data_IF_899327686575
#
_entry.id   IF_899327686575
#
_cell.length_a   1.000
_cell.length_b   1.000
_cell.length_c   1.000
_cell.angle_alpha   90.00
_cell.angle_beta   90.00
_cell.angle_gamma   90.00
#
_symmetry.space_group_name_H-M   'P 1'
#
loop_
_entity.id
_entity.type
_entity.pdbx_description
1 polymer ?
#
# COMPACT_ATOMS: atom_id res chain seq x y z
N UNK A 1 7.27 -13.80 -3.41
CA UNK A 1 6.19 -13.82 -1.90
C UNK A 1 6.71 -14.71 -1.15
N UNK A 2 7.50 -15.79 -0.89
CA UNK A 2 8.41 -16.24 0.06
C UNK A 2 8.97 -15.28 1.24
N UNK A 3 9.68 -14.64 0.56
CA UNK A 3 10.43 -13.27 1.84
C UNK A 3 9.63 -12.31 2.21
N UNK A 4 8.53 -12.03 1.74
CA UNK A 4 7.29 -11.43 2.05
C UNK A 4 7.00 -11.97 2.98
N UNK A 5 6.10 -12.97 3.24
CA UNK A 5 5.63 -13.78 4.04
C UNK A 5 6.30 -14.02 5.63
N UNK A 6 7.60 -14.27 5.09
CA UNK A 6 8.64 -14.58 6.39
C UNK A 6 8.80 -13.03 7.23
N UNK A 7 8.88 -12.00 6.17
CA UNK A 7 9.21 -10.72 6.56
C UNK A 7 8.44 -10.29 7.58
N UNK A 8 6.74 -10.15 7.44
CA UNK A 8 5.38 -10.49 8.00
C UNK A 8 5.06 -11.34 9.50
N UNK A 9 5.83 -12.25 9.35
CA UNK A 9 6.03 -13.33 10.10
C UNK A 9 7.27 -12.58 11.35
N UNK A 10 8.23 -12.13 11.28
CA UNK A 10 9.32 -12.13 11.82
C UNK A 10 9.02 -10.50 12.11
N UNK A 11 8.38 -9.55 11.66
CA UNK A 11 7.97 -8.50 12.06
C UNK A 11 7.06 -8.73 13.25
N UNK A 12 6.45 -9.56 13.64
CA UNK A 12 5.08 -9.61 14.35
C UNK A 12 4.26 -8.73 14.45
N UNK A 13 4.46 -7.75 13.64
CA UNK A 13 3.22 -7.01 13.51
C UNK A 13 1.57 -8.18 13.23
N UNK A 14 0.47 -6.80 13.02
CA UNK A 14 -0.41 -7.27 13.08
C UNK A 14 -0.72 -7.10 10.77
N UNK A 15 -1.23 -8.05 10.07
CA UNK A 15 -0.96 -7.46 8.67
C UNK A 15 -2.66 -8.65 8.05
N UNK A 16 -2.74 -7.68 7.21
CA UNK A 16 -3.87 -8.59 6.36
C UNK A 16 -3.08 -7.98 4.88
N UNK A 17 -2.92 -9.56 4.46
CA UNK A 17 -2.33 -9.53 3.05
C UNK A 17 -2.63 -10.27 1.86
N UNK A 18 -3.31 -8.98 1.09
CA UNK A 18 -3.40 -9.59 -0.25
C UNK A 18 -3.08 -10.48 -1.26
N UNK A 19 -3.32 -11.15 -1.33
CA UNK A 19 -2.05 -12.60 -1.93
C UNK A 19 -2.65 -13.01 -3.27
N UNK A 20 -2.02 -12.46 -4.10
CA UNK A 20 -2.20 -12.94 -5.57
C UNK A 20 -1.37 -14.48 -6.07
N UNK A 21 -1.52 -15.03 -7.12
CA UNK A 21 -0.90 -15.68 -7.54
C UNK A 21 0.58 -15.43 -8.17
N UNK A 22 1.66 -15.80 -7.70
CA UNK A 22 3.26 -15.58 -8.08
C UNK A 22 3.15 -15.69 -9.82
N UNK A 23 3.84 -14.50 -10.09
CA UNK A 23 4.45 -14.79 -12.29
C UNK A 23 5.54 -14.06 -12.20
N UNK A 24 6.64 -15.17 -12.93
CA UNK A 24 7.69 -14.79 -13.00
C UNK A 24 7.61 -14.14 -14.33
N UNK A 25 6.84 -14.12 -14.89
CA UNK A 25 6.94 -13.38 -16.60
C UNK A 25 7.65 -11.60 -16.89
N UNK A 26 6.58 -11.04 -15.60
CA UNK A 26 7.14 -9.58 -15.53
C UNK A 26 6.23 -9.06 -14.54
N UNK A 27 6.66 -7.70 -13.99
CA UNK A 27 6.55 -6.95 -12.69
C UNK A 27 4.87 -6.85 -12.98
N UNK A 28 4.34 -7.01 -14.27
CA UNK A 28 3.09 -6.51 -14.18
C UNK A 28 2.29 -7.34 -14.75
N UNK A 29 2.53 -8.71 -14.74
CA UNK A 29 2.06 -9.65 -15.39
C UNK A 29 0.93 -10.33 -14.58
N UNK A 30 0.69 -9.98 -12.77
CA UNK A 30 -0.05 -10.47 -11.83
C UNK A 30 -0.74 -9.36 -11.97
N UNK A 31 -0.65 -8.16 -12.66
CA UNK A 31 -1.69 -7.21 -12.55
C UNK A 31 -2.86 -7.39 -14.03
N UNK A 32 -2.37 -8.06 -14.67
CA UNK A 32 -2.91 -8.46 -15.98
C UNK A 32 -3.93 -9.63 -15.91
N UNK A 33 -3.50 -10.47 -14.83
CA UNK A 33 -4.39 -11.74 -14.84
C UNK A 33 -5.43 -11.81 -13.42
N UNK A 34 -5.85 -10.53 -12.54
CA UNK A 34 -6.15 -10.13 -11.61
C UNK A 34 -7.67 -11.14 -12.04
N UNK A 35 -8.09 -12.07 -11.54
CA UNK A 35 -9.35 -13.26 -11.28
C UNK A 35 -9.07 -13.97 -12.52
N UNK A 36 -7.77 -14.63 -12.92
CA UNK A 36 -7.54 -15.58 -14.40
C UNK A 36 -7.17 -16.49 -14.07
N UNK A 37 -6.41 -16.98 -12.52
CA UNK A 37 -5.11 -17.34 -11.75
C UNK A 37 -6.18 -18.88 -11.32
N UNK A 38 -5.84 -19.87 -11.55
CA UNK A 38 -7.00 -21.02 -11.15
C UNK A 38 -7.22 -21.13 -9.90
N UNK A 39 -8.30 -20.90 -9.35
CA UNK A 39 -9.32 -20.65 -7.80
C UNK A 39 -8.98 -22.26 -7.32
N UNK A 40 -8.55 -22.97 -7.89
CA UNK A 40 -8.97 -24.37 -7.30
C UNK A 40 -7.97 -24.56 -5.40
N UNK A 41 -7.04 -23.51 -5.38
CA UNK A 41 -6.25 -24.06 -4.28
C UNK A 41 -6.12 -22.95 -3.32
N UNK A 42 -6.64 -21.70 -3.65
CA UNK A 42 -6.20 -20.65 -2.73
C UNK A 42 -4.23 -20.19 -2.55
N UNK A 43 -4.42 -18.90 -1.47
CA UNK A 43 -3.02 -18.25 -1.45
C UNK A 43 -2.01 -19.39 -0.79
N UNK A 44 -2.87 -20.34 0.20
CA UNK A 44 -1.78 -21.47 0.79
C UNK A 44 -0.51 -21.98 0.12
N UNK A 45 -1.09 -22.37 -1.20
CA UNK A 45 -0.21 -22.90 -2.26
C UNK A 45 1.21 -22.03 -2.35
N UNK A 46 1.18 -21.28 -2.66
CA UNK A 46 2.39 -20.10 -2.82
C UNK A 46 2.80 -19.47 -1.59
N UNK A 47 2.50 -19.42 -0.47
CA UNK A 47 3.44 -19.11 0.90
C UNK A 47 4.26 -20.20 1.14
N UNK A 48 5.01 -20.02 2.47
CA UNK A 48 5.69 -20.82 3.10
C UNK A 48 4.43 -21.80 3.96
N UNK A 49 4.69 -23.28 3.64
CA UNK A 49 4.05 -24.50 4.62
C UNK A 49 3.86 -24.18 6.21
N UNK A 50 2.77 -23.98 6.61
CA UNK A 50 2.62 -23.45 8.28
C UNK A 50 2.61 -22.11 8.15
N UNK A 51 2.43 -21.16 7.12
CA UNK A 51 2.77 -19.77 7.35
C UNK A 51 0.90 -19.37 8.14
N UNK A 52 0.23 -19.85 7.54
CA UNK A 52 -1.31 -19.09 7.62
C UNK A 52 -1.63 -19.84 9.56
N UNK A 53 -1.53 -20.94 9.73
CA UNK A 53 -1.41 -21.05 11.07
C UNK A 53 -0.52 -20.70 11.58
N UNK A 54 0.72 -20.44 11.96
CA UNK A 54 1.96 -19.52 12.54
C UNK A 54 1.22 -18.15 12.48
N UNK A 55 0.31 -17.33 12.24
CA UNK A 55 0.38 -16.23 11.79
C UNK A 55 -1.25 -16.12 12.14
N UNK A 56 -2.21 -16.91 12.61
CA UNK A 56 -3.41 -17.19 12.47
C UNK A 56 -4.24 -16.04 13.64
N UNK A 57 -3.50 -15.45 14.89
CA UNK A 57 -3.70 -14.27 15.37
C UNK A 57 -3.34 -13.41 15.68
N UNK A 58 -2.30 -12.99 14.11
CA UNK A 58 -1.93 -11.73 13.65
C UNK A 58 -2.16 -11.08 12.49
N UNK A 59 -2.62 -12.27 11.55
CA UNK A 59 -2.44 -11.95 10.21
C UNK A 59 -3.46 -12.99 9.68
N UNK A 60 -4.40 -11.75 8.90
CA UNK A 60 -5.30 -12.59 7.60
C UNK A 60 -4.40 -12.41 6.35
N UNK A 61 -4.84 -13.24 5.63
CA UNK A 61 -4.35 -13.89 3.95
C UNK A 61 -5.68 -13.88 3.52
N UNK A 62 -5.79 -13.18 2.69
CA UNK A 62 -6.97 -12.91 1.54
C UNK A 62 -6.78 -13.11 0.11
N UNK A 63 -7.43 -13.81 -0.25
CA UNK A 63 -7.69 -14.21 -1.64
C UNK A 63 -7.44 -13.67 -3.08
N UNK A 64 -6.82 -12.64 -3.40
CA UNK A 64 -6.72 -11.87 -4.97
C UNK A 64 -7.22 -10.37 -5.14
N UNK A 65 -8.27 -10.33 -4.20
CA UNK A 65 -8.77 -9.38 -3.79
C UNK A 65 -9.89 -8.97 -2.49
N UNK A 66 -9.04 -7.48 -2.22
CA UNK A 66 -9.75 -7.17 -0.67
C UNK A 66 -10.70 -5.51 -0.57
N UNK A 67 -11.44 -4.84 0.03
CA UNK A 67 -11.95 -4.26 -0.12
C UNK A 67 -10.96 -2.92 0.37
N UNK A 68 -10.51 -2.53 -0.09
CA UNK A 68 -8.94 -1.40 0.18
C UNK A 68 -9.50 -0.32 0.39
N UNK A 69 -10.22 0.33 0.19
CA UNK A 69 -11.11 1.86 0.79
C UNK A 69 -11.54 1.90 2.37
N UNK A 70 -12.41 0.62 2.43
CA UNK A 70 -12.54 -0.06 3.66
C UNK A 70 -11.52 -0.09 4.51
N UNK A 71 -10.29 -1.29 4.24
CA UNK A 71 -8.95 -1.38 4.95
C UNK A 71 -8.40 -0.66 5.13
N UNK A 72 -8.51 0.71 4.51
CA UNK A 72 -7.63 1.90 4.79
C UNK A 72 -8.06 2.90 5.47
N UNK A 73 -9.25 3.33 5.46
CA UNK A 73 -10.27 3.70 5.95
C UNK A 73 -10.20 3.21 7.45
N UNK A 74 -10.59 2.06 8.12
CA UNK A 74 -10.63 1.52 9.22
C UNK A 74 -9.35 2.32 10.11
N UNK A 75 -9.61 2.58 11.77
CA UNK A 75 -8.64 3.00 12.54
C UNK A 75 -7.99 2.37 13.36
N UNK A 76 -7.89 0.77 12.99
CA UNK A 76 -6.68 -0.44 13.08
C UNK A 76 -5.81 -0.12 11.91
N UNK A 77 -5.86 0.59 10.93
CA UNK A 77 -4.79 0.08 9.63
C UNK A 77 -3.82 1.58 9.98
N UNK A 78 -2.65 0.87 10.46
CA UNK A 78 -1.07 1.21 10.74
C UNK A 78 -0.53 1.30 9.75
N UNK A 79 -0.65 1.36 8.33
CA UNK A 79 0.63 1.12 7.75
C UNK A 79 0.05 0.60 6.02
N UNK A 80 0.37 1.17 5.06
CA UNK A 80 -0.06 0.39 3.80
C UNK A 80 1.37 0.07 2.81
N UNK A 81 1.75 -1.13 3.10
CA UNK A 81 2.39 -1.86 1.86
C UNK A 81 2.01 -1.94 -0.06
N UNK A 82 2.19 -0.51 -0.36
CA UNK A 82 1.88 -0.42 -1.69
C UNK A 82 2.92 -0.61 -2.52
N UNK A 83 2.69 -0.85 -3.70
CA UNK A 83 3.50 -0.88 -5.22
C UNK A 83 3.01 0.98 -5.84
N UNK A 84 2.96 1.54 -5.07
CA UNK A 84 2.55 3.17 -5.72
C UNK A 84 2.18 3.73 -6.85
N UNK A 85 0.78 3.28 -7.42
CA UNK A 85 0.39 3.25 -8.06
C UNK A 85 -0.51 4.21 -7.94
N UNK A 86 -0.69 5.70 -8.51
CA UNK A 86 -1.35 6.73 -8.28
C UNK A 86 -2.76 6.85 -7.63
N UNK A 87 -3.78 5.89 -8.15
CA UNK A 87 -4.83 5.52 -7.30
C UNK A 87 -4.39 5.14 -5.79
N UNK A 88 -4.10 4.38 -5.75
CA UNK A 88 -3.52 3.67 -3.94
C UNK A 88 -2.78 4.37 -3.25
N UNK A 89 -2.29 5.13 -3.88
CA UNK A 89 -1.12 6.92 -3.10
C UNK A 89 -2.46 7.44 -2.76
N UNK A 90 -3.55 7.98 -3.62
CA UNK A 90 -4.52 8.77 -3.16
C UNK A 90 -5.54 8.29 -2.14
N UNK A 91 -6.15 7.12 -2.24
CA UNK A 91 -6.56 6.46 -1.40
C UNK A 91 -5.80 6.22 0.37
N UNK A 92 -4.87 6.05 0.21
CA UNK A 92 -3.85 5.94 1.65
C UNK A 92 -3.83 7.31 2.15
N UNK A 93 -3.10 8.46 1.29
CA UNK A 93 -3.29 9.75 1.56
C UNK A 93 -4.75 10.42 2.17
N UNK A 94 -5.76 10.02 1.68
CA UNK A 94 -7.29 10.95 2.21
C UNK A 94 -7.52 9.52 2.93
N UNK A 95 -6.57 8.35 3.44
CA UNK A 95 -7.20 8.16 4.86
C UNK A 95 -6.28 8.35 6.03
N UNK A 96 -5.19 9.01 5.12
CA UNK A 96 -4.16 9.14 6.70
C UNK A 96 -3.30 8.43 6.87
N UNK A 97 -3.22 7.43 6.11
CA UNK A 97 -2.02 5.93 6.21
C UNK A 97 -0.60 6.34 5.25
N UNK A 98 0.33 6.10 6.31
CA UNK A 98 1.71 6.17 6.06
C UNK A 98 2.30 4.59 4.95
N UNK A 99 3.28 4.64 4.16
CA UNK A 99 3.66 3.78 2.99
C UNK A 99 4.70 3.63 3.53
N UNK A 100 4.11 1.88 3.12
CA UNK A 100 5.91 0.95 2.74
C UNK A 100 5.81 1.05 1.17
N UNK A 101 6.99 1.53 0.70
CA UNK A 101 6.68 2.02 -0.79
C UNK A 101 7.68 0.85 -1.70
N UNK A 102 6.95 -0.01 -2.43
CA UNK A 102 6.93 -1.45 -3.19
C UNK A 102 6.91 -1.11 -4.78
N UNK A 103 7.74 -0.67 -5.31
CA UNK A 103 7.52 0.25 -7.17
C UNK A 103 7.37 -1.10 -7.84
N UNK A 104 6.61 -1.08 -8.75
CA UNK A 104 6.81 -2.78 -9.40
C UNK A 104 6.53 -2.20 -10.97
N UNK A 105 6.41 -1.43 -11.63
CA UNK A 105 5.73 -1.15 -13.36
C UNK A 105 5.40 0.61 -12.97
N UNK A 106 5.43 0.72 -14.83
CA UNK A 106 4.69 2.17 -14.98
C UNK A 106 5.72 3.29 -14.32
N UNK A 107 4.88 4.56 -13.99
CA UNK A 107 5.41 5.38 -13.43
C UNK A 107 5.70 5.46 -11.52
N UNK A 108 5.15 4.14 -10.75
CA UNK A 108 5.46 3.81 -9.95
C UNK A 108 6.50 4.42 -8.78
N UNK A 109 7.83 4.09 -9.56
CA UNK A 109 9.14 4.64 -8.82
C UNK A 109 9.07 5.76 -8.58
N UNK A 110 8.60 6.38 -9.62
CA UNK A 110 8.55 8.33 -9.64
C UNK A 110 7.50 8.48 -8.57
N UNK A 111 6.71 7.58 -8.53
CA UNK A 111 5.66 7.90 -7.27
C UNK A 111 6.68 7.54 -5.82
N UNK A 112 6.95 6.65 -5.73
CA UNK A 112 7.82 6.34 -4.57
C UNK A 112 8.58 7.25 -3.94
N UNK A 113 9.14 7.66 -5.31
CA UNK A 113 10.37 9.06 -4.74
C UNK A 113 10.03 10.24 -4.47
N UNK A 114 9.00 10.26 -4.96
CA UNK A 114 7.60 11.51 -4.50
C UNK A 114 7.28 11.35 -3.10
N UNK A 115 6.82 10.48 -2.92
CA UNK A 115 6.12 9.65 -1.88
C UNK A 115 7.19 10.09 -0.05
N UNK A 116 8.50 9.25 -0.50
CA UNK A 116 9.21 9.44 0.74
C UNK A 116 10.14 10.93 0.66
N UNK A 117 10.65 11.26 -0.48
CA UNK A 117 11.62 12.46 -0.55
C UNK A 117 11.24 13.64 -0.49
N UNK A 118 9.69 14.34 -1.05
CA UNK A 118 9.32 15.12 -1.16
C UNK A 118 8.13 15.14 0.16
N UNK A 119 7.42 14.28 -0.20
CA UNK A 119 6.68 13.97 0.83
C UNK A 119 6.55 14.01 2.68
N UNK A 120 7.38 13.00 2.62
CA UNK A 120 8.04 11.83 3.34
C UNK A 120 6.69 10.89 4.25
N UNK A 121 5.96 10.62 3.48
CA UNK A 121 4.68 9.77 4.08
C UNK A 121 5.36 8.23 3.87
N UNK A 122 6.12 7.97 3.04
CA UNK A 122 6.62 6.36 2.85
C UNK A 122 8.58 6.35 2.96
N UNK A 123 8.22 4.89 2.61
CA UNK A 123 9.64 4.43 3.41
C UNK A 123 10.21 3.60 1.78
N UNK A 124 11.13 3.77 1.31
CA UNK A 124 11.13 2.45 -0.19
C UNK A 124 11.85 1.46 1.38
N UNK A 125 11.24 0.27 -0.07
CA UNK A 125 12.01 -1.29 0.66
C UNK A 125 13.53 -0.85 -0.19
N UNK A 126 14.51 -1.09 0.74
CA UNK A 126 15.98 -1.48 -0.11
C UNK A 126 16.13 -2.66 -0.46
N UNK A 127 16.39 -3.23 -1.52
CA UNK A 127 16.95 -3.76 -2.39
C UNK A 127 18.81 -3.65 -3.19
N UNK A 128 18.87 -4.82 -2.05
CA UNK A 128 20.54 -4.89 -2.49
C UNK A 128 20.71 -5.64 -3.25
N UNK A 129 19.72 -6.87 -3.69
CA UNK A 129 19.42 -7.64 -4.76
C UNK A 129 18.40 -7.57 -5.75
N UNK A 130 18.27 -8.42 -6.78
CA UNK A 130 17.07 -8.65 -7.64
C UNK A 130 15.46 -9.02 -6.94
N UNK A 131 16.11 -9.57 -5.52
CA UNK A 131 14.61 -9.91 -4.56
C UNK A 131 15.14 -9.41 -3.32
N UNK A 132 14.55 -8.48 -2.32
CA UNK A 132 14.23 -8.04 -1.05
C UNK A 132 14.36 -8.89 0.15
N UNK A 133 15.06 -9.04 0.75
CA UNK A 133 14.98 -9.80 1.65
C UNK A 133 13.85 -10.01 3.02
N UNK A 134 13.97 -11.21 3.75
CA UNK A 134 12.88 -11.15 4.81
C UNK A 134 13.10 -10.53 5.61
N UNK A 135 14.61 -9.45 5.91
CA UNK A 135 14.87 -8.92 7.02
C UNK A 135 14.85 -7.58 6.86
N UNK A 136 15.07 -6.93 5.62
CA UNK A 136 14.80 -5.47 5.19
C UNK A 136 12.77 -5.47 5.29
N UNK A 137 12.40 -6.52 4.68
CA UNK A 137 10.71 -6.23 5.23
C UNK A 137 10.29 -6.55 6.49
N UNK A 138 10.90 -6.92 7.54
CA UNK A 138 10.90 -6.67 8.62
C UNK A 138 11.19 -5.53 9.46
N UNK A 139 12.21 -5.33 8.73
CA UNK A 139 12.59 -3.78 9.53
C UNK A 139 12.02 -3.04 8.90
N UNK A 140 11.51 -2.53 7.77
CA UNK A 140 10.52 -1.55 7.42
C UNK A 140 8.97 -1.83 7.80
N UNK A 141 8.78 -2.97 8.10
CA UNK A 141 7.29 -3.06 8.67
C UNK A 141 7.58 -2.51 10.57
N UNK A 142 8.80 -2.93 10.75
CA UNK A 142 8.57 -2.57 11.91
C UNK A 142 8.35 -0.64 12.62
N UNK A 143 9.57 -0.44 11.35
CA UNK A 143 9.98 1.36 11.38
C UNK A 143 8.22 1.93 11.30
N UNK A 144 7.69 1.48 10.53
CA UNK A 144 6.21 2.11 10.23
C UNK A 144 5.42 1.97 11.32
N UNK A 145 5.27 1.03 11.67
CA UNK A 145 4.48 0.41 12.66
C UNK A 145 4.58 0.68 14.70
N UNK A 146 5.96 0.50 14.55
CA UNK A 146 6.69 0.91 15.97
C UNK A 146 7.57 2.03 16.09
N UNK A 147 8.43 2.29 15.32
CA UNK A 147 9.43 3.34 14.92
C UNK A 147 8.82 4.71 15.23
N UNK A 148 10.13 5.53 15.72
CA UNK A 148 9.58 7.13 15.57
C UNK A 148 9.46 7.61 13.93
N UNK A 149 9.79 7.69 13.55
CA UNK A 149 9.89 7.47 12.09
C UNK A 149 8.20 7.21 11.50
N UNK A 150 7.97 6.50 11.97
CA UNK A 150 7.06 6.19 11.39
C UNK A 150 5.82 6.22 12.11
N UNK A 151 6.03 6.97 13.53
CA UNK A 151 4.99 8.16 14.16
C UNK A 151 5.04 9.61 13.36
N UNK A 152 5.98 9.98 12.96
CA UNK A 152 6.04 11.17 11.78
C UNK A 152 5.75 11.14 10.84
N UNK A 153 6.08 9.56 10.00
CA UNK A 153 5.30 9.58 8.50
C UNK A 153 4.04 9.32 9.05
N UNK A 154 3.32 8.96 10.20
CA UNK A 154 1.55 8.90 10.36
C UNK A 154 0.94 10.88 10.62
N UNK A 155 1.65 11.06 11.32
CA UNK A 155 1.56 12.53 11.43
C UNK A 155 1.22 13.58 10.24
N UNK A 156 2.45 13.14 9.42
CA UNK A 156 2.57 13.90 7.67
C UNK A 156 1.14 13.43 7.00
N UNK A 157 1.19 12.21 6.88
CA UNK A 157 -0.33 11.76 6.52
C UNK A 157 -1.71 11.91 7.20
N UNK A 158 -1.49 12.57 8.18
CA UNK A 158 -3.22 12.66 8.71
C UNK A 158 -3.17 14.40 8.34
N UNK A 159 -1.85 15.25 8.09
CA UNK A 159 -1.83 16.40 7.76
C UNK A 159 -2.67 16.37 6.51
N UNK A 160 -1.65 15.74 5.73
CA UNK A 160 -1.92 15.60 4.40
C UNK A 160 -3.69 14.97 3.59
N UNK A 161 -4.55 14.06 4.81
CA UNK A 161 -5.91 13.55 5.02
C UNK A 161 -6.70 14.83 4.86
N UNK A 162 -6.23 16.22 6.28
CA UNK A 162 -6.78 17.53 6.22
C UNK A 162 -7.00 18.32 4.63
N UNK A 163 -5.58 18.68 4.20
CA UNK A 163 -5.42 18.96 3.47
C UNK A 163 -6.16 18.76 2.17
N UNK A 164 -6.14 17.53 1.87
CA UNK A 164 -6.38 16.58 0.91
C UNK A 164 -8.15 17.23 1.06
N UNK A 165 -8.78 16.74 2.17
CA UNK A 165 -10.30 16.97 2.38
C UNK A 165 -10.44 18.34 2.07
N UNK A 166 -10.01 19.57 2.42
CA UNK A 166 -10.06 20.65 2.51
C UNK A 166 -10.07 21.48 0.77
N UNK A 167 -9.02 20.78 0.31
CA UNK A 167 -9.11 20.84 -1.37
C UNK A 167 -10.44 20.12 -1.64
N UNK A 168 -11.28 19.63 -1.60
CA UNK A 168 -12.47 18.99 -2.35
C UNK A 168 -13.45 19.73 -1.37
N UNK A 169 -14.05 20.49 -0.26
CA UNK A 169 -14.36 21.14 0.23
C UNK A 169 -15.36 21.97 -1.14
N UNK A 170 -16.75 21.90 -0.43
CA UNK A 170 -17.49 22.59 -1.44
C UNK A 170 -17.70 24.06 -1.55
N UNK A 171 -17.53 24.81 -1.81
CA UNK A 171 -17.83 26.61 -2.34
C UNK A 171 -16.66 27.19 -1.84
N UNK A 172 -14.94 26.36 -1.58
CA UNK A 172 -13.74 27.08 -1.51
C UNK A 172 -12.90 25.74 -1.74
N UNK A 173 -12.77 24.55 -1.76
CA UNK A 173 -11.54 24.09 -2.04
C UNK A 173 -11.00 24.31 -3.65
N UNK A 174 -9.57 24.30 -3.25
CA UNK A 174 -8.89 24.97 -5.09
C UNK A 174 -9.60 23.73 -5.99
N UNK A 175 -9.23 22.24 -5.28
CA UNK A 175 -10.00 21.36 -6.49
C UNK A 175 -11.28 21.20 -6.95
N UNK A 176 -12.16 21.40 -6.08
CA UNK A 176 -13.53 22.01 -6.14
C UNK A 176 -13.97 22.90 -6.97
N UNK A 177 -13.20 24.02 -6.63
CA UNK A 177 -13.44 25.49 -7.92
C UNK A 177 -12.59 25.25 -9.42
N UNK A 178 -11.45 24.68 -9.40
CA UNK A 178 -10.81 24.22 -10.49
C UNK A 178 -11.87 23.35 -11.38
N UNK A 179 -12.79 22.44 -11.01
CA UNK A 179 -13.43 21.22 -11.44
C UNK A 179 -14.86 22.35 -12.17
N UNK A 180 -15.20 23.21 -10.89
CA UNK A 180 -16.36 23.81 -11.31
C UNK A 180 -16.16 24.62 -12.64
N UNK A 181 -14.95 25.71 -12.63
CA UNK A 181 -14.15 26.63 -13.91
C UNK A 181 -14.54 25.61 -14.97
N UNK A 182 -13.86 24.50 -15.13
CA UNK A 182 -14.08 23.42 -16.11
C UNK A 182 -15.64 23.20 -16.62
N UNK A 183 -16.20 22.81 -15.60
CA UNK A 183 -17.44 23.22 -15.99
C UNK A 183 -18.77 23.86 -16.30
N UNK A 184 -18.27 25.00 -15.87
CA UNK A 184 -19.01 26.00 -16.51
C UNK A 184 -18.39 26.95 -18.11
N UNK A 185 -17.33 25.98 -18.25
CA UNK A 185 -17.00 26.57 -19.86
C UNK A 185 -17.49 25.65 -20.27
N UNK A 186 -17.92 24.36 -20.45
CA UNK A 186 -18.86 23.71 -20.90
C UNK A 186 -20.06 23.57 -21.04
N UNK A 187 -20.42 24.50 -20.70
CA UNK A 187 -22.17 25.15 -20.01
C UNK A 187 -21.99 26.37 -21.63
N UNK A 188 -21.22 26.58 -21.94
CA UNK A 188 -21.20 27.80 -23.24
C UNK A 188 -21.15 27.03 -24.43
#
# INVERSE_FOLDING_TARGET
MTELAWGLELSEQRFVLVARFPSDRSASAAYFNAGSGGEEDGPARYLPEGFVERTKGRGVVVASWAPQIAVLGHVATGGFLSHCGWNSTLESVSSGVPMIAWPLYAEQRMNATILEEEVGVAVKVAAAAAVVGREEIERVVRLVMEGEKGKEMREKARLLKESAAEALSVGGGGSWASLAKVAERWKK
#
